data_IF_345483414206
#
_entry.id   IF_345483414206
#
_cell.length_a   1.000
_cell.length_b   1.000
_cell.length_c   1.000
_cell.angle_alpha   90.00
_cell.angle_beta   90.00
_cell.angle_gamma   90.00
#
_symmetry.space_group_name_H-M   'P 1'
#
loop_
_entity.id
_entity.type
_entity.pdbx_description
1 polymer ?
#
# COMPACT_ATOMS: atom_id res chain seq x y z
N UNK A 1 4.83 -13.50 16.81
CA UNK A 1 3.94 -12.71 16.39
C UNK A 1 3.23 -11.50 17.12
N UNK A 2 3.01 -9.99 16.91
CA UNK A 2 2.22 -9.76 18.05
C UNK A 2 1.05 -9.91 18.55
N UNK A 3 0.72 -10.08 20.06
CA UNK A 3 -0.41 -11.18 20.79
C UNK A 3 -1.30 -10.39 20.51
N UNK A 4 -2.07 -9.30 19.92
CA UNK A 4 -3.17 -8.50 19.40
C UNK A 4 -3.39 -9.07 17.96
N UNK A 5 -2.23 -9.43 17.04
CA UNK A 5 -2.68 -9.94 15.88
C UNK A 5 -2.90 -11.76 15.82
N UNK A 6 -2.17 -11.97 16.77
CA UNK A 6 -1.75 -13.66 17.06
C UNK A 6 -3.80 -13.91 17.57
N UNK A 7 -4.08 -13.01 18.64
CA UNK A 7 -5.49 -13.19 18.69
C UNK A 7 -6.76 -13.24 17.89
N UNK A 8 -6.36 -12.50 16.98
CA UNK A 8 -7.58 -12.35 16.06
C UNK A 8 -7.81 -13.93 15.17
N UNK A 9 -8.86 -14.07 14.70
CA UNK A 9 -8.93 -15.21 14.15
C UNK A 9 -9.19 -15.34 12.50
N UNK A 10 -8.99 -15.85 11.98
CA UNK A 10 -8.43 -16.17 10.50
C UNK A 10 -10.02 -15.57 10.07
N UNK A 11 -10.60 -14.67 8.78
CA UNK A 11 -11.62 -14.59 8.73
C UNK A 11 -12.37 -13.67 9.25
N UNK A 12 -12.20 -13.16 10.53
CA UNK A 12 -12.67 -12.04 11.13
C UNK A 12 -11.56 -10.71 10.77
N UNK A 13 -12.29 -10.01 9.88
CA UNK A 13 -11.58 -8.78 9.42
C UNK A 13 -11.44 -7.69 10.54
N UNK A 14 -12.66 -7.21 11.21
CA UNK A 14 -12.64 -6.52 12.13
C UNK A 14 -11.79 -6.66 13.20
N UNK A 15 -11.80 -7.72 14.36
CA UNK A 15 -10.34 -8.03 14.78
C UNK A 15 -9.28 -7.96 14.17
N UNK A 16 -9.01 -8.14 13.57
CA UNK A 16 -7.75 -7.59 12.70
C UNK A 16 -7.21 -6.42 12.77
N UNK A 17 -8.48 -5.21 12.05
CA UNK A 17 -8.08 -4.28 12.00
C UNK A 17 -8.23 -3.35 13.44
N UNK A 18 -9.30 -3.92 14.53
CA UNK A 18 -8.74 -3.70 15.98
C UNK A 18 -7.39 -4.13 15.92
N UNK A 19 -6.94 -5.45 15.76
CA UNK A 19 -5.57 -5.47 16.51
C UNK A 19 -4.36 -4.43 15.75
N UNK A 20 -4.78 -4.05 14.34
CA UNK A 20 -3.56 -3.46 13.23
C UNK A 20 -3.65 -1.77 14.32
N UNK A 21 -4.97 -1.58 14.71
CA UNK A 21 -5.08 0.25 15.28
C UNK A 21 -4.05 -0.25 17.02
N UNK A 22 -4.32 -1.61 17.05
CA UNK A 22 -3.40 -1.07 18.69
C UNK A 22 -2.06 -1.57 18.85
N UNK A 23 -1.70 -1.84 17.60
CA UNK A 23 -0.22 -2.14 17.56
C UNK A 23 0.34 -0.67 16.83
N UNK A 24 -0.49 -0.16 16.29
CA UNK A 24 -0.29 1.27 15.54
C UNK A 24 0.01 1.81 17.32
N UNK A 25 -1.01 2.28 17.26
CA UNK A 25 -0.76 2.99 18.96
C UNK A 25 0.61 2.62 19.86
N UNK A 26 0.46 1.44 19.83
CA UNK A 26 1.92 1.17 21.07
C UNK A 26 3.32 1.07 20.00
N UNK A 27 2.99 0.50 18.79
CA UNK A 27 4.60 1.06 18.06
C UNK A 27 5.26 1.39 17.17
N UNK A 28 5.84 2.93 17.92
CA UNK A 28 6.32 3.91 17.54
C UNK A 28 7.09 3.94 16.55
N UNK A 29 7.90 2.50 16.46
CA UNK A 29 8.91 2.75 15.35
C UNK A 29 8.38 2.23 13.91
N UNK A 30 7.13 1.40 13.92
CA UNK A 30 6.26 1.18 13.15
C UNK A 30 5.87 2.52 12.64
N UNK A 31 5.25 3.43 13.42
CA UNK A 31 4.90 4.74 12.78
C UNK A 31 6.11 5.73 12.35
N UNK A 32 7.07 5.87 12.56
CA UNK A 32 8.43 6.45 12.19
C UNK A 32 8.24 6.17 10.97
N UNK A 33 8.39 4.75 10.39
CA UNK A 33 8.06 4.26 8.92
C UNK A 33 7.10 4.74 8.32
N UNK A 34 5.95 4.68 8.59
CA UNK A 34 4.94 5.40 7.85
C UNK A 34 4.60 6.46 7.68
N UNK A 35 5.06 7.75 8.09
CA UNK A 35 5.50 9.02 8.57
C UNK A 35 6.38 9.51 7.73
N UNK A 36 7.50 8.45 7.43
CA UNK A 36 8.70 8.88 5.91
C UNK A 36 8.30 8.24 5.25
N UNK A 37 7.15 7.40 5.07
CA UNK A 37 6.32 7.24 3.88
C UNK A 37 5.43 8.17 3.25
N UNK A 38 4.74 8.54 4.67
CA UNK A 38 3.28 9.72 4.09
C UNK A 38 4.05 11.10 3.95
N UNK A 39 5.29 11.45 3.97
CA UNK A 39 5.97 12.41 3.76
C UNK A 39 6.43 12.31 1.83
N UNK A 40 6.66 11.22 1.73
CA UNK A 40 7.10 11.07 0.11
C UNK A 40 5.48 11.22 -0.71
N UNK A 41 4.75 10.76 -0.45
CA UNK A 41 3.23 10.30 -0.69
C UNK A 41 2.64 12.02 -0.98
N UNK A 42 2.87 12.61 0.14
CA UNK A 42 2.61 14.37 -0.05
C UNK A 42 3.32 15.19 -0.87
N UNK A 43 4.69 14.65 -1.08
CA UNK A 43 5.69 15.55 -1.80
C UNK A 43 5.05 14.97 -3.22
N UNK A 44 4.80 13.81 -3.46
CA UNK A 44 3.97 13.50 -4.66
C UNK A 44 2.54 14.47 -5.22
N UNK A 45 1.62 14.72 -3.85
CA UNK A 45 0.40 14.71 -4.79
C UNK A 45 0.29 16.48 -5.02
N UNK A 46 -1.32 16.80 -5.60
CA UNK A 46 -1.10 17.80 -6.22
C UNK A 46 -2.57 18.85 -5.12
N UNK A 47 -2.64 19.74 -5.65
CA UNK A 47 -3.61 20.62 -5.47
C UNK A 47 -4.88 19.91 -5.79
N UNK A 48 -5.72 19.85 -4.16
CA UNK A 48 -7.37 19.39 -4.70
C UNK A 48 -7.68 18.37 -3.63
N UNK A 49 -8.93 17.80 -4.00
CA UNK A 49 -9.34 16.55 -3.78
C UNK A 49 -7.98 15.10 -4.04
N UNK A 50 -8.44 14.42 -2.54
CA UNK A 50 -7.51 13.65 -2.31
C UNK A 50 -8.39 12.43 -1.61
N UNK A 51 -8.21 11.01 -2.34
CA UNK A 51 -8.88 10.05 -1.68
C UNK A 51 -8.09 8.43 -1.94
N UNK A 52 -8.11 8.22 -0.46
CA UNK A 52 -7.59 6.60 -0.14
C UNK A 52 -8.07 5.99 -0.63
N UNK A 53 -8.12 5.00 -0.71
CA UNK A 53 -8.42 3.73 -1.34
C UNK A 53 -7.95 2.73 -0.48
N UNK A 54 -8.83 1.93 -0.47
CA UNK A 54 -8.42 0.71 1.14
C UNK A 54 -7.71 1.13 1.97
N UNK A 55 -8.32 2.37 2.86
CA UNK A 55 -7.87 2.76 4.02
C UNK A 55 -7.52 2.12 5.14
N UNK A 56 -7.94 0.89 5.44
CA UNK A 56 -8.51 0.25 6.53
C UNK A 56 -8.48 0.77 7.54
N UNK A 57 -7.77 0.85 8.73
CA UNK A 57 -7.44 1.83 9.66
C UNK A 57 -7.35 3.25 9.63
N UNK A 58 -7.47 3.84 8.71
CA UNK A 58 -7.33 5.48 8.52
C UNK A 58 -6.21 5.91 8.93
N UNK A 59 -5.13 5.22 8.60
CA UNK A 59 -3.82 5.92 9.54
C UNK A 59 -3.40 7.21 8.67
N UNK A 60 -3.27 7.32 7.30
CA UNK A 60 -2.72 8.15 6.64
C UNK A 60 -4.14 9.26 6.43
N UNK A 61 -5.33 9.02 6.44
CA UNK A 61 -6.49 9.73 6.25
C UNK A 61 -6.75 10.87 7.40
N UNK A 62 -6.62 10.05 8.79
CA UNK A 62 -6.46 10.19 9.95
C UNK A 62 -5.59 11.64 10.52
N UNK A 63 -4.48 11.71 9.52
CA UNK A 63 -3.33 12.75 10.11
C UNK A 63 -4.00 13.96 10.31
N UNK A 64 -3.29 14.56 11.29
CA UNK A 64 -3.95 15.99 11.55
C UNK A 64 -3.15 17.18 10.65
N UNK A 65 -3.54 16.70 9.26
CA UNK A 65 -2.80 17.11 8.19
C UNK A 65 -3.97 18.63 7.83
N UNK A 66 -4.20 19.54 7.36
CA UNK A 66 -4.97 20.65 6.64
C UNK A 66 -5.71 20.00 5.29
N UNK A 67 -5.15 19.34 5.23
CA UNK A 67 -6.02 18.31 3.89
C UNK A 67 -7.05 17.57 4.27
N UNK A 68 -8.63 17.49 3.84
CA UNK A 68 -9.61 16.72 3.31
C UNK A 68 -9.23 15.90 2.91
N UNK A 69 -8.83 14.74 3.21
CA UNK A 69 -8.58 13.24 2.80
C UNK A 69 -10.42 12.60 2.91
N UNK A 70 -10.65 12.02 1.74
CA UNK A 70 -11.92 10.83 1.40
C UNK A 70 -11.22 9.67 1.47
N UNK A 71 -11.70 9.16 3.01
CA UNK A 71 -11.14 7.77 2.96
C UNK A 71 -12.14 7.03 2.48
N UNK A 72 -11.63 5.60 1.81
CA UNK A 72 -12.46 4.51 1.00
C UNK A 72 -12.21 3.58 1.61
N UNK A 73 -13.41 2.46 1.79
CA UNK A 73 -12.45 0.94 2.14
C UNK A 73 -13.98 0.46 1.89
N UNK A 74 -13.55 -0.93 1.56
CA UNK A 74 -14.54 -2.33 1.29
C UNK A 74 -15.33 -2.45 3.17
N UNK A 75 -14.72 -2.38 4.11
CA UNK A 75 -15.28 -1.95 5.83
C UNK A 75 -15.88 -0.92 6.01
N UNK A 76 -16.41 -1.39 6.74
CA UNK A 76 -17.19 0.16 7.43
C UNK A 76 -16.01 0.26 9.03
N UNK A 77 -15.30 1.71 8.43
CA UNK A 77 -14.71 1.40 9.54
C UNK A 77 -14.41 3.18 10.11
N UNK A 78 -13.96 3.77 11.52
CA UNK A 78 -14.29 5.03 11.74
C UNK A 78 -13.87 6.17 11.37
N UNK A 79 -12.99 5.61 10.90
CA UNK A 79 -11.95 6.57 9.45
C UNK A 79 -12.73 7.05 8.23
N UNK A 80 -13.39 5.85 8.10
CA UNK A 80 -14.19 5.40 6.26
C UNK A 80 -15.15 6.28 5.88
N UNK A 81 -14.93 7.64 5.16
CA UNK A 81 -16.28 8.44 4.81
C UNK A 81 -17.05 7.39 3.66
N UNK A 82 -16.22 7.08 2.47
CA UNK A 82 -16.93 6.26 1.83
C UNK A 82 -17.18 4.52 1.95
N UNK A 83 -17.83 4.06 2.29
CA UNK A 83 -17.85 2.24 2.22
C UNK A 83 -18.40 1.95 0.58
N UNK A 84 -16.95 1.24 -0.19
CA UNK A 84 -17.24 1.39 -1.32
C UNK A 84 -15.79 0.18 -1.62
N UNK A 85 -16.26 -0.89 -3.18
CA UNK A 85 -15.54 -1.72 -3.08
C UNK A 85 -14.29 -0.81 -4.11
N UNK A 86 -12.94 -0.68 -4.09
CA UNK A 86 -12.25 -0.27 -4.92
C UNK A 86 -12.35 -0.24 -6.67
N UNK A 87 -13.15 -1.87 -6.98
CA UNK A 87 -13.30 -1.92 -8.40
C UNK A 87 -14.13 -1.05 -8.89
N UNK A 88 -15.19 -0.76 -8.00
CA UNK A 88 -16.58 0.15 -8.52
C UNK A 88 -16.73 1.59 -7.76
N UNK A 89 -15.44 2.76 -7.38
CA UNK A 89 -15.16 3.80 -7.56
C UNK A 89 -16.61 4.85 -7.32
N UNK A 90 -17.19 4.97 -6.30
CA UNK A 90 -18.84 6.24 -6.78
C UNK A 90 -18.34 7.66 -7.21
N UNK A 91 -17.13 7.66 -7.66
CA UNK A 91 -16.74 9.21 -8.02
C UNK A 91 -17.24 9.60 -9.69
N UNK A 92 -17.82 11.17 -9.78
CA UNK A 92 -18.20 11.27 -10.79
C UNK A 92 -16.37 11.28 -12.07
N UNK A 93 -16.32 10.28 -13.39
CA UNK A 93 -15.27 11.15 -14.37
C UNK A 93 -14.90 12.01 -14.40
N UNK A 94 -13.42 12.69 -14.46
CA UNK A 94 -12.57 13.72 -14.24
C UNK A 94 -12.95 14.23 -12.92
N UNK A 95 -13.59 13.68 -11.86
CA UNK A 95 -13.35 14.70 -10.62
C UNK A 95 -12.61 15.05 -9.47
N UNK A 96 -11.56 13.36 -9.18
CA UNK A 96 -10.65 13.49 -8.39
C UNK A 96 -9.24 14.12 -9.23
N UNK A 97 -8.61 15.04 -8.14
CA UNK A 97 -7.61 15.26 -8.36
C UNK A 97 -6.37 13.82 -7.99
N UNK A 98 -6.45 13.58 -6.92
CA UNK A 98 -5.60 12.45 -6.47
C UNK A 98 -6.09 11.22 -5.85
N UNK A 99 -6.00 10.35 -6.15
CA UNK A 99 -5.73 8.86 -5.89
C UNK A 99 -4.48 8.28 -4.57
N UNK A 100 -4.92 8.12 -3.96
CA UNK A 100 -3.65 7.63 -2.78
C UNK A 100 -3.82 6.03 -2.17
N UNK A 101 -3.09 4.93 -2.62
CA UNK A 101 -3.64 3.72 -2.04
C UNK A 101 -2.19 2.98 -1.45
N UNK A 102 -2.57 2.64 -0.20
CA UNK A 102 -1.05 2.16 0.19
C UNK A 102 -1.47 0.50 0.81
N UNK A 103 -0.35 -0.19 0.47
CA UNK A 103 -0.43 -1.92 1.34
C UNK A 103 -1.64 -2.10 0.88
N UNK A 104 -2.54 -2.09 -1.10
CA UNK A 104 -3.42 -2.81 -1.29
C UNK A 104 -3.82 -3.30 -2.34
N UNK A 105 -2.91 -3.15 -3.15
CA UNK A 105 -3.32 -3.61 -4.59
C UNK A 105 -2.73 -4.99 -4.61
N UNK A 106 -2.53 -5.57 -3.25
CA UNK A 106 -2.12 -7.11 -3.97
C UNK A 106 -3.22 -7.59 -2.97
N UNK A 107 -4.37 -7.12 -2.78
CA UNK A 107 -5.32 -8.02 -2.03
C UNK A 107 -6.76 -7.77 -3.22
N UNK A 108 -6.02 -6.81 -4.38
CA UNK A 108 -6.73 -6.80 -5.06
C UNK A 108 -6.86 -7.91 -6.43
N UNK A 109 -8.16 -8.67 -6.68
CA UNK A 109 -8.30 -9.45 -7.18
C UNK A 109 -8.54 -9.30 -8.80
N UNK A 110 -8.77 -7.93 -9.48
CA UNK A 110 -8.82 -7.14 -10.84
C UNK A 110 -8.23 -6.00 -10.68
N UNK A 111 -6.83 -6.26 -10.21
CA UNK A 111 -5.81 -4.76 -10.19
C UNK A 111 -6.37 -3.94 -11.43
N UNK A 112 -5.94 -4.22 -12.65
CA UNK A 112 -6.02 -3.57 -13.84
C UNK A 112 -7.73 -2.85 -13.84
N UNK A 113 -8.93 -3.38 -13.50
CA UNK A 113 -10.23 -2.63 -13.49
C UNK A 113 -10.35 -1.55 -12.08
N UNK A 114 -9.66 -1.88 -10.80
CA UNK A 114 -9.28 -0.45 -10.09
C UNK A 114 -8.78 0.24 -10.60
N UNK A 115 -7.71 0.16 -11.21
CA UNK A 115 -6.85 1.02 -11.96
C UNK A 115 -7.39 1.50 -12.96
N UNK A 116 -7.73 1.33 -13.81
CA UNK A 116 -9.00 1.77 -15.40
C UNK A 116 -9.71 2.64 -14.66
N UNK A 117 -10.44 1.95 -13.59
CA UNK A 117 -11.89 2.84 -12.49
C UNK A 117 -11.34 4.17 -11.99
N UNK A 118 -9.98 4.15 -11.61
CA UNK A 118 -9.40 5.58 -10.74
C UNK A 118 -8.89 5.96 -11.94
N UNK A 119 -8.47 5.85 -12.71
CA UNK A 119 -7.99 6.78 -14.19
C UNK A 119 -9.06 7.17 -14.90
N UNK A 120 -10.70 6.77 -14.49
CA UNK A 120 -11.80 7.52 -15.15
C UNK A 120 -12.05 8.45 -14.28
N UNK A 121 -12.04 8.37 -13.18
CA UNK A 121 -12.45 9.11 -12.13
C UNK A 121 -11.28 10.42 -11.90
N UNK A 122 -10.11 10.42 -11.94
CA UNK A 122 -9.21 11.57 -12.15
C UNK A 122 -9.61 12.39 -13.54
N UNK A 123 -9.07 13.89 -12.83
CA UNK A 123 -8.50 14.66 -13.77
C UNK A 123 -7.61 14.53 -15.22
N UNK A 124 -7.73 14.88 -15.99
CA UNK A 124 -6.72 15.21 -16.78
C UNK A 124 -5.10 15.86 -16.08
N UNK A 125 -4.47 15.09 -15.75
CA UNK A 125 -3.02 15.55 -15.01
C UNK A 125 -3.16 14.97 -13.84
N UNK A 126 -4.32 14.74 -13.74
CA UNK A 126 -4.92 14.09 -12.11
C UNK A 126 -3.68 12.98 -11.79
N UNK A 127 -3.35 12.50 -10.71
CA UNK A 127 -2.48 11.60 -10.27
C UNK A 127 -2.60 10.70 -9.45
N UNK A 128 -2.02 9.25 -9.15
CA UNK A 128 -2.42 7.76 -8.37
C UNK A 128 -1.10 7.63 -7.66
N UNK A 129 -0.83 8.32 -6.79
CA UNK A 129 0.29 7.30 -6.16
C UNK A 129 -0.10 6.73 -4.95
N UNK A 130 1.30 5.45 -5.77
CA UNK A 130 0.72 3.98 -4.43
C UNK A 130 2.03 3.71 -4.03
N UNK A 131 1.80 3.21 -2.63
CA UNK A 131 2.67 3.10 -1.96
C UNK A 131 2.90 1.47 -1.74
N UNK A 132 3.70 0.44 -2.37
CA UNK A 132 3.21 -1.22 -2.14
C UNK A 132 4.72 -1.83 -1.84
N UNK A 133 4.36 -3.33 -1.77
CA UNK A 133 5.30 -4.29 -1.79
C UNK A 133 5.90 -4.66 -2.93
N UNK A 134 7.21 -4.66 -3.08
CA UNK A 134 7.87 -4.81 -4.27
C UNK A 134 8.72 -6.16 -3.59
N UNK A 135 8.17 -7.52 -4.78
CA UNK A 135 8.98 -9.11 -5.38
C UNK A 135 9.82 -8.44 -5.81
N UNK A 136 11.30 -7.69 -5.28
CA UNK A 136 13.06 -7.54 -6.09
C UNK A 136 13.46 -8.97 -5.53
N UNK A 137 14.32 -9.43 -5.97
CA UNK A 137 15.11 -10.90 -5.74
C UNK A 137 15.14 -10.90 -4.59
N UNK A 138 15.93 -9.24 -3.73
CA UNK A 138 16.23 -9.79 -2.39
C UNK A 138 15.14 -10.48 -1.61
N UNK A 139 13.96 -9.22 -1.67
CA UNK A 139 12.58 -9.31 -1.24
C UNK A 139 11.77 -11.06 -1.59
N UNK A 140 12.32 -11.43 -2.81
CA UNK A 140 11.72 -13.05 -3.01
C UNK A 140 12.65 -13.61 -1.97
N UNK A 141 13.93 -13.36 -1.23
CA UNK A 141 14.90 -14.18 -0.32
C UNK A 141 13.92 -13.54 1.15
N UNK A 142 13.46 -12.97 1.59
CA UNK A 142 13.54 -12.08 2.33
C UNK A 142 11.93 -12.91 2.92
N UNK A 143 11.04 -12.31 1.81
CA UNK A 143 9.49 -12.75 2.31
C UNK A 143 9.45 -14.79 2.29
N UNK A 144 10.20 -15.48 1.75
CA UNK A 144 10.52 -17.05 1.87
C UNK A 144 10.29 -17.24 3.03
N UNK A 145 10.08 -16.34 4.29
CA UNK A 145 10.16 -16.74 5.51
C UNK A 145 8.89 -16.09 5.88
N UNK A 146 7.83 -15.46 5.36
CA UNK A 146 6.90 -14.86 4.92
C UNK A 146 5.93 -15.56 5.15
N UNK A 147 4.47 -15.43 5.73
CA UNK A 147 3.07 -16.22 5.07
C UNK A 147 2.27 -16.19 3.76
N UNK A 148 2.99 -14.80 3.03
CA UNK A 148 2.10 -14.15 2.11
C UNK A 148 2.63 -14.45 0.92
N UNK A 149 2.15 -15.35 0.16
CA UNK A 149 1.97 -16.40 -1.27
C UNK A 149 2.53 -14.99 -2.37
N UNK A 150 3.37 -15.38 -3.32
CA UNK A 150 3.77 -14.53 -4.35
C UNK A 150 2.93 -15.34 -5.28
N UNK A 151 2.26 -15.45 -6.29
CA UNK A 151 1.71 -16.03 -7.57
C UNK A 151 1.91 -15.52 -8.72
N UNK A 152 3.23 -15.46 -9.58
CA UNK A 152 3.52 -14.94 -10.79
C UNK A 152 3.05 -15.37 -11.30
N UNK A 153 1.97 -16.37 -11.64
CA UNK A 153 0.93 -17.10 -12.80
C UNK A 153 -0.17 -16.31 -12.35
N UNK A 154 -0.94 -15.21 -11.82
CA UNK A 154 -2.18 -14.99 -11.55
C UNK A 154 -1.50 -13.81 -12.96
N UNK A 155 -2.73 -14.26 -13.76
CA UNK A 155 -3.27 -13.05 -14.83
C UNK A 155 -4.39 -12.26 -14.66
N UNK A 156 -3.12 -11.18 -14.26
CA UNK A 156 -4.12 -9.73 -13.99
C UNK A 156 -4.73 -9.10 -14.86
N UNK A 157 -4.90 -9.39 -15.93
CA UNK A 157 -5.55 -8.80 -17.33
C UNK A 157 -7.04 -9.54 -17.34
N UNK A 158 -7.10 -10.98 -16.93
CA UNK A 158 -8.03 -11.96 -16.73
C UNK A 158 -8.11 -13.06 -15.73
N UNK A 159 -8.35 -12.32 -14.96
CA UNK A 159 -8.54 -13.02 -13.47
C UNK A 159 -9.84 -14.32 -12.98
N UNK A 160 -9.53 -15.22 -13.91
CA UNK A 160 -11.00 -16.47 -13.60
C UNK A 160 -11.36 -16.89 -12.21
N UNK A 161 -12.46 -16.56 -12.08
CA UNK A 161 -12.99 -17.02 -10.88
C UNK A 161 -12.04 -16.94 -9.28
N UNK A 162 -11.61 -15.98 -9.13
CA UNK A 162 -10.86 -15.63 -7.73
C UNK A 162 -12.29 -14.81 -6.95
N UNK A 163 -12.74 -15.58 -6.27
CA UNK A 163 -13.50 -14.87 -4.79
C UNK A 163 -12.79 -14.33 -4.19
N UNK A 164 -12.43 -13.13 -4.09
CA UNK A 164 -11.46 -12.54 -2.82
C UNK A 164 -11.73 -12.65 -1.79
N UNK A 165 -10.68 -13.02 -0.77
CA UNK A 165 -11.02 -12.89 0.33
C UNK A 165 -10.53 -11.62 0.37
N UNK A 166 -10.83 -10.77 1.56
CA UNK A 166 -10.17 -9.13 1.61
C UNK A 166 -8.74 -8.93 2.34
N UNK A 167 -8.40 -10.27 2.84
CA UNK A 167 -6.59 -10.62 3.29
C UNK A 167 -6.28 -11.47 2.87
N UNK A 168 -6.71 -11.95 1.14
CA UNK A 168 -5.77 -12.53 0.37
C UNK A 168 -4.41 -11.72 0.08
N UNK A 169 -3.24 -12.18 -0.15
CA UNK A 169 -2.45 -11.13 -0.52
C UNK A 169 -1.51 -11.72 -1.96
N UNK A 170 -1.67 -11.66 -2.63
CA UNK A 170 -0.52 -11.90 -3.90
C UNK A 170 0.76 -10.99 -3.50
N UNK A 171 2.12 -11.15 -2.57
CA UNK A 171 2.76 -9.80 -2.74
C UNK A 171 3.63 -10.23 -4.14
N UNK A 172 3.03 -10.74 -5.17
CA UNK A 172 3.94 -10.28 -6.42
C UNK A 172 3.05 -9.63 -7.26
N UNK A 173 1.84 -8.88 -6.75
CA UNK A 173 1.09 -7.90 -7.73
C UNK A 173 1.90 -6.97 -8.46
N UNK A 174 2.20 -6.30 -7.01
CA UNK A 174 2.89 -4.93 -7.86
C UNK A 174 3.85 -5.23 -8.87
N UNK A 175 4.50 -6.18 -9.19
CA UNK A 175 5.80 -6.47 -9.99
C UNK A 175 4.96 -7.40 -11.27
N UNK A 176 3.88 -7.97 -11.16
CA UNK A 176 3.07 -8.37 -12.49
C UNK A 176 2.49 -6.78 -12.87
N UNK A 177 1.76 -6.28 -12.09
CA UNK A 177 1.29 -4.75 -12.93
C UNK A 177 2.58 -3.86 -13.24
N UNK A 178 3.52 -3.55 -13.15
CA UNK A 178 4.55 -2.68 -13.04
C UNK A 178 5.70 -3.50 -13.79
N UNK A 179 5.77 -4.31 -14.61
CA UNK A 179 6.62 -5.13 -15.16
C UNK A 179 6.46 -4.74 -16.54
N UNK A 180 4.64 -4.39 -17.00
CA UNK A 180 4.62 -3.83 -17.95
C UNK A 180 4.23 -2.05 -18.15
N UNK A 181 4.17 -1.48 -17.92
CA UNK A 181 3.84 -0.05 -17.57
C UNK A 181 3.23 0.59 -18.31
N UNK A 182 3.90 -0.11 -20.25
CA UNK A 182 3.25 0.44 -21.16
C UNK A 182 1.58 0.11 -20.97
N UNK A 183 1.19 -1.33 -20.39
CA UNK A 183 -0.10 -1.54 -20.61
C UNK A 183 -1.30 -0.87 -19.31
N UNK A 184 -0.92 -0.06 -18.68
CA UNK A 184 -1.06 0.70 -17.28
C UNK A 184 -2.33 2.04 -18.17
N UNK A 185 -3.57 1.91 -17.65
CA UNK A 185 -4.42 3.06 -18.38
C UNK A 185 -3.57 4.73 -17.14
N UNK A 186 -2.94 4.90 -16.98
CA UNK A 186 -2.61 5.57 -16.43
C UNK A 186 -0.63 5.72 -16.91
N UNK A 187 0.13 7.24 -16.71
CA UNK A 187 1.25 6.69 -16.93
C UNK A 187 2.06 7.00 -15.99
N UNK A 188 2.84 6.00 -16.20
CA UNK A 188 4.15 5.68 -14.75
C UNK A 188 5.08 7.32 -14.81
N UNK A 189 5.34 8.22 -13.79
CA UNK A 189 6.22 8.97 -13.79
C UNK A 189 7.41 8.73 -13.52
N UNK A 190 7.39 8.02 -12.36
CA UNK A 190 8.61 7.56 -11.42
C UNK A 190 7.94 6.32 -10.88
N UNK A 191 9.30 5.71 -10.43
CA UNK A 191 9.21 4.50 -9.25
C UNK A 191 10.28 4.84 -8.59
N UNK A 192 10.00 4.89 -6.89
CA UNK A 192 11.12 4.70 -6.06
C UNK A 192 11.32 3.17 -5.39
N UNK A 193 12.64 3.05 -5.07
CA UNK A 193 12.12 1.71 -4.39
C UNK A 193 12.86 2.17 -2.98
N UNK A 194 12.19 1.70 -2.35
CA UNK A 194 12.27 1.51 -0.94
C UNK A 194 12.98 0.92 0.49
N UNK A 195 13.00 0.58 1.59
CA UNK A 195 13.55 -0.02 2.35
C UNK A 195 14.42 -1.28 1.92
N UNK A 196 15.22 -2.01 2.86
CA UNK A 196 16.12 -3.12 2.30
C UNK A 196 16.07 -4.10 3.43
N UNK A 197 16.05 -3.60 4.45
CA UNK A 197 16.26 -4.64 5.83
C UNK A 197 15.55 -4.19 7.23
N UNK A 198 15.87 -2.88 7.22
CA UNK A 198 15.26 -2.13 8.68
C UNK A 198 13.69 -2.40 8.36
N UNK A 199 12.74 -2.24 7.86
CA UNK A 199 11.66 -2.69 7.70
C UNK A 199 11.05 -3.87 8.30
N UNK A 200 11.63 -4.83 7.69
CA UNK A 200 11.30 -6.66 8.22
C UNK A 200 11.40 -6.92 9.30
N UNK A 201 12.71 -6.45 9.29
CA UNK A 201 13.30 -6.46 11.11
C UNK A 201 12.87 -5.42 12.29
N UNK A 202 11.71 -4.47 11.98
CA UNK A 202 10.67 -3.38 12.48
C UNK A 202 9.49 -4.83 12.46
N UNK A 203 9.37 -5.80 12.16
CA UNK A 203 8.15 -6.77 11.70
C UNK A 203 7.05 -6.60 11.27
N UNK A 204 6.48 -4.61 11.17
CA UNK A 204 5.74 -4.88 10.51
C UNK A 204 4.58 -4.96 11.76
N UNK A 205 3.22 -4.58 11.28
CA UNK A 205 2.03 -4.80 12.41
C UNK A 205 1.96 -6.24 12.71
N UNK A 206 2.37 -7.40 11.93
CA UNK A 206 2.23 -8.71 12.24
C UNK A 206 3.27 -9.55 13.68
N UNK A 207 4.73 -8.76 13.39
CA UNK A 207 5.84 -9.39 14.32
C UNK A 207 6.08 -7.98 15.38
N UNK A 208 6.64 -8.68 16.29
CA UNK A 208 7.81 -7.87 17.26
C UNK A 208 8.72 -7.40 16.16
N UNK A 209 9.44 -6.01 16.89
CA UNK A 209 10.48 -5.73 16.69
C UNK A 209 12.15 -6.67 16.91
N UNK A 210 13.04 -6.75 16.06
CA UNK A 210 13.83 -8.10 16.23
C UNK A 210 15.19 -6.96 16.74
N UNK A 211 14.87 -5.56 16.85
CA UNK A 211 16.15 -4.57 16.58
C UNK A 211 15.42 -3.73 17.38
N UNK A 212 16.43 -2.93 18.26
CA UNK A 212 15.98 -1.97 19.24
C UNK A 212 15.64 -0.58 18.20
N UNK A 213 14.36 0.45 18.58
CA UNK A 213 14.06 1.35 17.66
C UNK A 213 14.98 2.12 16.85
N UNK A 214 16.18 2.60 17.84
CA UNK A 214 17.49 3.94 17.69
C UNK A 214 17.73 3.09 16.33
N UNK A 215 18.81 1.56 16.57
CA UNK A 215 19.34 0.96 15.59
C UNK A 215 18.28 0.99 14.57
N UNK A 216 17.05 0.40 14.67
CA UNK A 216 16.14 0.32 12.94
C UNK A 216 16.05 2.24 12.51
N UNK A 217 16.41 2.70 13.16
CA UNK A 217 16.24 4.08 12.72
C UNK A 217 17.34 4.74 11.90
N UNK A 218 18.66 4.18 12.70
CA UNK A 218 19.86 4.81 11.96
C UNK A 218 20.25 3.13 10.68
N UNK A 219 19.83 2.30 10.83
CA UNK A 219 19.93 1.31 9.43
C UNK A 219 19.17 2.01 8.54
N UNK A 220 17.77 2.26 8.44
CA UNK A 220 16.54 3.00 7.62
C UNK A 220 17.56 4.66 6.75
N UNK A 221 18.14 5.14 7.94
CA UNK A 221 18.69 6.18 7.44
C UNK A 221 19.82 5.89 6.37
N UNK A 222 20.51 3.97 6.13
CA UNK A 222 21.72 4.54 5.43
C UNK A 222 21.29 3.67 4.25
N UNK A 223 19.73 3.07 3.98
CA UNK A 223 18.81 2.17 3.22
C UNK A 223 18.58 3.04 2.66
N UNK A 224 17.95 4.62 2.49
CA UNK A 224 17.62 5.72 1.51
C UNK A 224 18.54 6.17 0.60
N UNK A 225 19.62 5.31 0.70
CA UNK A 225 20.93 5.58 -0.23
C UNK A 225 20.35 4.64 -1.86
N UNK A 226 20.94 5.20 -2.90
CA UNK A 226 20.65 4.50 -4.25
C UNK A 226 21.45 3.13 -3.95
N UNK A 227 22.29 3.26 -3.36
CA UNK A 227 23.12 1.58 -3.26
C UNK A 227 21.97 0.82 -2.66
N UNK A 228 20.86 1.03 -1.70
CA UNK A 228 19.94 0.05 -1.28
C UNK A 228 18.54 0.61 -2.16
N UNK A 229 18.18 1.82 -2.04
CA UNK A 229 16.84 1.97 -2.60
C UNK A 229 16.57 1.64 -3.98
N UNK A 230 16.73 0.85 -4.42
CA UNK A 230 17.00 0.10 -5.96
C UNK A 230 16.46 -0.73 -6.44
N UNK A 231 15.73 -1.45 -7.61
CA UNK A 231 14.90 -2.26 -7.95
C UNK A 231 15.93 -4.01 -7.67
N UNK A 232 16.37 -4.13 -7.02
CA UNK A 232 17.09 -5.56 -7.27
C UNK A 232 17.27 -5.74 -5.45
N UNK A 233 17.20 -4.72 -4.57
CA UNK A 233 17.24 -4.47 -3.22
C UNK A 233 15.67 -4.44 -2.67
N UNK A 234 15.22 -3.54 -2.89
CA UNK A 234 13.65 -2.77 -2.60
C UNK A 234 12.82 -3.57 -2.04
N UNK A 235 12.60 -3.25 -1.32
CA UNK A 235 11.45 -4.60 -0.62
C UNK A 235 9.78 -4.21 -0.71
N UNK A 236 10.02 -2.37 -1.32
CA UNK A 236 8.97 -1.32 -1.42
C UNK A 236 8.76 -0.77 -2.37
N UNK A 237 7.83 -0.33 -2.97
CA UNK A 237 7.87 0.60 -4.54
C UNK A 237 7.20 1.84 -3.97
N UNK A 238 6.85 3.34 -4.32
CA UNK A 238 6.54 4.71 -4.65
C UNK A 238 5.97 4.38 -5.93
N UNK A 239 5.00 3.97 -6.26
CA UNK A 239 4.66 4.51 -7.64
C UNK A 239 4.30 6.12 -7.94
N UNK A 240 4.19 6.78 -8.99
CA UNK A 240 3.34 7.83 -9.43
C UNK A 240 3.25 7.74 -10.69
N UNK A 241 1.92 7.52 -10.79
CA UNK A 241 1.11 7.78 -12.50
C UNK A 241 0.46 9.06 -12.69
N UNK A 242 -0.08 9.65 -13.57
CA UNK A 242 -0.57 10.20 -14.29
C UNK A 242 -1.30 10.36 -15.10
N UNK A 243 -2.58 11.22 -15.14
CA UNK A 243 -3.68 10.39 -16.29
C UNK A 243 -3.18 11.37 -17.38
N UNK A 244 -3.63 10.86 -18.44
CA UNK A 244 -3.50 12.10 -19.63
C UNK A 244 -4.56 12.91 -20.05
#
# INVERSE_FOLDING_TARGET
>A
MNPEVRAAKVGDDEALLRAHQQVWKRKHILRYYYETWYKLIDEALLPGTIVEIASGIGNFSSRADRRKIIATDILCGQNVAVVTDAHYLPFSPGSISNFVMIDALHHMAKPMQVLARAAECLKPGGRFVMLESYMSPWASLVFKFHHEKSDYSYDIYNPLNHMPQIWYGNAAMSRLVFDRPERLPLIVESIKYLEFLSYPLCGGFTYRSLLPAPLLRSLHKLEVSPLFANRFLGLRMLAIMTKL
#
